data_IF_036483967515
#
_entry.id   IF_036483967515
#
_cell.length_a   1.000
_cell.length_b   1.000
_cell.length_c   1.000
_cell.angle_alpha   90.00
_cell.angle_beta   90.00
_cell.angle_gamma   90.00
#
_symmetry.space_group_name_H-M   'P 1'
#
loop_
_entity.id
_entity.type
_entity.pdbx_description
1 polymer ?
#
# COMPACT_ATOMS: atom_id res chain seq x y z
N UNK A 1 24.83 23.14 9.92
CA UNK A 1 23.75 23.23 10.62
C UNK A 1 24.13 24.59 11.63
N UNK A 2 23.40 25.39 12.35
CA UNK A 2 23.43 26.11 13.60
C UNK A 2 23.13 25.76 14.65
N UNK A 3 24.03 25.80 15.91
CA UNK A 3 24.22 25.69 17.34
C UNK A 3 22.58 25.58 17.74
N UNK A 4 21.64 26.98 17.21
CA UNK A 4 20.42 27.36 17.72
C UNK A 4 19.47 26.01 17.04
N UNK A 5 19.71 25.58 15.85
CA UNK A 5 18.99 24.10 15.17
C UNK A 5 19.08 22.83 15.98
N UNK A 6 20.02 22.88 16.52
CA UNK A 6 20.22 21.33 17.00
C UNK A 6 19.88 21.37 18.50
N UNK A 7 19.85 22.77 19.15
CA UNK A 7 19.19 23.15 20.68
C UNK A 7 17.78 22.26 20.68
N UNK A 8 17.31 22.89 19.76
CA UNK A 8 15.83 22.87 19.20
C UNK A 8 15.15 21.33 18.98
N UNK A 9 16.24 20.76 17.88
CA UNK A 9 16.14 19.49 18.01
C UNK A 9 16.54 18.46 19.09
N UNK A 10 17.24 18.86 19.91
CA UNK A 10 17.26 17.87 21.23
C UNK A 10 16.74 18.06 22.17
N UNK A 11 15.81 18.81 22.15
CA UNK A 11 14.36 19.41 22.96
C UNK A 11 13.50 18.55 22.59
N UNK A 12 13.12 18.04 21.22
CA UNK A 12 12.11 18.04 20.27
C UNK A 12 12.29 15.79 20.67
N UNK A 13 13.98 15.51 20.97
CA UNK A 13 13.81 14.31 21.07
C UNK A 13 13.98 13.51 19.75
N UNK A 14 13.99 12.32 19.64
CA UNK A 14 14.21 11.11 18.59
C UNK A 14 13.13 11.20 17.72
N UNK A 15 13.19 10.93 16.34
CA UNK A 15 12.01 11.13 15.17
C UNK A 15 12.27 10.12 14.22
N UNK A 16 11.73 10.18 13.10
CA UNK A 16 11.16 9.66 11.76
C UNK A 16 12.85 9.93 11.30
N UNK A 17 13.21 11.19 11.91
CA UNK A 17 14.83 11.78 10.55
C UNK A 17 15.92 11.86 11.69
N UNK A 18 15.42 11.87 13.07
CA UNK A 18 16.49 12.16 14.15
C UNK A 18 16.82 11.01 14.94
N UNK A 19 18.30 10.42 15.65
CA UNK A 19 18.66 9.56 16.35
C UNK A 19 19.66 10.21 17.30
N UNK A 20 19.54 9.87 18.55
CA UNK A 20 20.96 10.52 19.42
C UNK A 20 21.57 8.89 19.95
N UNK A 21 23.36 9.23 19.80
CA UNK A 21 24.09 8.17 20.14
C UNK A 21 24.65 8.50 20.78
N UNK A 22 25.23 8.04 22.27
CA UNK A 22 26.47 8.37 23.10
C UNK A 22 28.13 8.58 22.33
N UNK A 23 28.09 7.35 21.48
CA UNK A 23 29.15 7.12 21.08
C UNK A 23 28.91 6.58 19.53
N UNK A 24 29.79 6.56 18.12
CA UNK A 24 29.73 6.06 17.21
C UNK A 24 30.54 4.95 17.05
N UNK A 25 29.24 3.96 16.45
CA UNK A 25 29.65 2.47 16.50
C UNK A 25 28.77 1.89 15.51
N UNK A 26 28.09 0.54 15.60
CA UNK A 26 27.76 -0.48 14.85
C UNK A 26 25.83 0.15 14.65
N UNK A 27 25.50 0.70 15.93
CA UNK A 27 24.26 0.78 15.73
C UNK A 27 23.85 2.66 14.95
N UNK A 28 24.99 3.50 15.32
CA UNK A 28 25.17 4.35 14.22
C UNK A 28 25.06 4.33 12.54
N UNK A 29 25.80 3.35 12.68
CA UNK A 29 25.74 2.33 11.05
C UNK A 29 24.39 1.97 10.35
N UNK A 30 23.48 1.46 11.50
CA UNK A 30 22.46 0.80 11.35
C UNK A 30 21.24 1.58 11.37
N UNK A 31 21.38 3.22 11.93
CA UNK A 31 20.71 3.83 11.99
C UNK A 31 20.76 4.78 10.67
N UNK A 32 22.43 5.14 10.35
CA UNK A 32 22.09 5.50 8.85
C UNK A 32 22.06 4.68 7.68
N UNK A 33 21.86 3.55 7.52
CA UNK A 33 21.45 2.34 6.74
C UNK A 33 19.54 2.61 6.94
N UNK A 34 19.01 2.61 7.99
CA UNK A 34 17.53 2.67 7.79
C UNK A 34 17.62 4.27 7.44
N UNK A 35 17.95 5.51 7.70
CA UNK A 35 17.77 6.59 7.42
C UNK A 35 17.65 6.12 5.68
N UNK A 36 18.76 6.10 5.34
CA UNK A 36 19.14 5.51 3.75
C UNK A 36 17.68 5.14 2.84
N UNK A 37 17.45 4.17 3.99
CA UNK A 37 16.41 3.04 3.43
C UNK A 37 14.89 3.91 3.33
N UNK A 38 14.89 4.44 4.14
CA UNK A 38 13.72 6.20 4.44
C UNK A 38 13.14 6.88 3.85
N UNK A 39 13.08 8.28 4.32
CA UNK A 39 13.30 9.72 3.63
C UNK A 39 15.13 10.52 3.95
N UNK A 40 16.06 9.66 4.56
CA UNK A 40 17.17 10.54 4.98
C UNK A 40 16.83 10.81 6.62
N UNK A 41 17.65 11.65 7.38
CA UNK A 41 17.90 11.55 8.29
C UNK A 41 19.39 11.52 8.81
N UNK A 42 19.27 12.62 10.40
CA UNK A 42 20.91 12.66 11.15
C UNK A 42 21.02 11.72 12.32
N UNK A 43 22.27 11.48 12.35
CA UNK A 43 22.28 10.70 13.59
C UNK A 43 23.35 11.80 14.76
N UNK A 44 23.31 12.71 15.63
CA UNK A 44 24.05 13.55 16.65
C UNK A 44 24.51 11.94 17.13
N UNK A 45 25.58 12.04 17.37
CA UNK A 45 26.52 11.14 18.10
C UNK A 45 27.56 12.60 19.27
N UNK A 46 27.63 11.53 20.40
CA UNK A 46 27.50 12.72 21.67
C UNK A 46 26.81 12.77 22.78
N UNK A 47 24.98 12.23 22.14
CA UNK A 47 23.73 13.08 22.93
C UNK A 47 23.34 11.14 23.22
N UNK A 48 22.84 11.39 24.23
CA UNK A 48 21.82 10.62 25.21
C UNK A 48 20.59 10.14 24.53
N UNK A 49 20.21 9.55 24.57
CA UNK A 49 18.33 8.82 24.53
C UNK A 49 17.45 10.55 25.33
N UNK A 50 18.14 10.43 26.24
CA UNK A 50 17.10 11.80 26.63
C UNK A 50 17.36 12.81 26.35
N UNK A 51 18.16 13.38 25.31
CA UNK A 51 18.80 14.88 24.79
C UNK A 51 19.63 14.97 25.44
N UNK A 52 20.67 14.88 26.93
CA UNK A 52 21.19 15.08 27.28
C UNK A 52 23.08 15.12 26.32
N UNK A 53 23.40 15.99 26.62
CA UNK A 53 24.61 16.48 25.24
C UNK A 53 25.84 15.63 26.37
N UNK A 54 26.10 14.52 26.40
CA UNK A 54 27.44 14.27 26.50
C UNK A 54 29.00 14.23 26.46
N UNK A 55 28.96 14.87 24.55
CA UNK A 55 30.23 14.79 23.88
C UNK A 55 30.93 13.80 23.63
N UNK A 56 31.59 13.87 22.45
CA UNK A 56 32.50 13.24 22.16
C UNK A 56 34.05 13.89 22.08
N UNK A 57 34.70 13.06 22.07
CA UNK A 57 36.70 13.16 21.74
C UNK A 57 36.82 12.89 20.30
N UNK A 58 37.44 13.92 19.58
CA UNK A 58 37.76 13.74 18.07
C UNK A 58 39.28 13.99 18.25
N UNK A 59 39.86 12.95 17.60
CA UNK A 59 41.65 12.62 17.06
C UNK A 59 41.25 13.33 15.94
N UNK A 60 42.74 14.03 15.25
CA UNK A 60 42.74 14.55 13.77
C UNK A 60 42.34 13.60 12.63
N UNK A 61 41.74 12.44 12.80
CA UNK A 61 41.81 11.44 11.79
C UNK A 61 40.45 11.06 11.80
N UNK A 62 39.93 11.54 12.97
CA UNK A 62 38.04 9.81 13.66
C UNK A 62 37.06 10.51 12.88
N UNK A 63 37.20 11.82 12.05
CA UNK A 63 35.89 11.71 11.25
C UNK A 63 35.96 10.79 9.82
N UNK A 64 36.93 11.15 9.31
CA UNK A 64 37.33 10.19 8.11
C UNK A 64 37.59 8.82 8.74
N UNK A 65 38.29 8.51 9.67
CA UNK A 65 37.89 6.82 9.80
C UNK A 65 36.60 6.53 10.17
N UNK A 66 35.66 7.35 10.64
CA UNK A 66 33.93 6.99 10.76
C UNK A 66 33.34 7.55 9.53
N UNK A 67 33.76 7.85 8.39
CA UNK A 67 33.49 8.20 6.55
C UNK A 67 34.22 6.14 6.19
N UNK A 68 35.19 6.16 6.57
CA UNK A 68 35.91 4.37 6.26
C UNK A 68 35.06 3.70 6.82
N UNK A 69 34.55 3.95 8.21
CA UNK A 69 33.53 2.52 8.51
C UNK A 69 32.52 2.53 8.35
N UNK A 70 31.88 3.53 7.44
CA UNK A 70 30.61 4.29 6.52
C UNK A 70 30.65 2.84 5.79
N UNK A 71 31.16 3.78 4.77
CA UNK A 71 31.58 3.24 3.47
C UNK A 71 31.88 1.55 3.36
N UNK A 72 32.88 1.09 3.62
CA UNK A 72 33.00 -0.09 4.14
C UNK A 72 32.17 -1.26 4.84
N UNK A 73 31.06 -0.70 5.97
CA UNK A 73 30.63 -1.48 6.56
C UNK A 73 29.15 -1.34 5.70
N UNK A 74 29.06 -0.69 4.11
CA UNK A 74 27.45 -0.69 3.72
C UNK A 74 27.39 -1.08 2.45
N UNK A 75 26.55 -1.37 1.90
CA UNK A 75 26.26 -1.96 0.43
C UNK A 75 24.81 -1.50 -0.04
N UNK A 76 24.55 -0.87 -0.81
CA UNK A 76 25.63 -0.46 -1.61
C UNK A 76 26.32 1.05 -0.68
N UNK A 77 27.13 1.16 -0.92
CA UNK A 77 28.64 2.03 -0.08
C UNK A 77 27.71 3.33 -0.07
N UNK A 78 27.36 3.89 1.13
CA UNK A 78 26.94 5.33 1.29
C UNK A 78 27.94 6.01 1.86
N UNK A 79 27.73 7.61 1.61
CA UNK A 79 28.74 8.87 1.68
C UNK A 79 27.95 9.94 2.56
N UNK A 80 27.90 9.86 3.72
CA UNK A 80 26.78 11.04 4.64
C UNK A 80 27.65 11.98 4.57
N UNK A 81 26.89 13.45 5.20
CA UNK A 81 27.84 14.45 5.66
C UNK A 81 28.34 14.39 6.77
N UNK A 82 29.55 14.71 7.21
CA UNK A 82 29.68 14.38 8.93
C UNK A 82 30.29 15.63 8.78
N UNK A 83 29.59 16.70 10.32
CA UNK A 83 30.31 17.74 10.45
C UNK A 83 30.09 17.92 12.41
N UNK A 84 30.98 18.51 12.68
CA UNK A 84 31.22 18.38 14.11
C UNK A 84 31.06 20.23 14.55
N UNK A 85 30.10 20.15 16.03
CA UNK A 85 30.20 21.57 16.23
C UNK A 85 30.25 21.23 18.16
N UNK A 86 30.30 22.12 18.74
CA UNK A 86 30.15 22.20 19.89
C UNK A 86 28.67 22.92 20.59
N UNK A 87 28.33 22.48 21.16
CA UNK A 87 26.70 22.45 22.01
C UNK A 87 27.33 22.73 23.89
N UNK A 88 27.01 23.84 24.70
CA UNK A 88 27.49 23.97 25.81
C UNK A 88 28.87 23.18 26.33
N UNK A 89 29.61 23.52 25.07
CA UNK A 89 31.10 23.69 25.57
C UNK A 89 31.67 21.99 25.26
N UNK A 90 30.46 20.76 24.51
CA UNK A 90 30.97 19.54 24.77
C UNK A 90 30.94 19.67 23.17
N UNK A 91 31.69 18.74 22.41
CA UNK A 91 31.56 18.70 21.44
C UNK A 91 30.85 17.56 20.52
N UNK A 92 29.95 17.37 19.96
CA UNK A 92 29.02 16.23 19.04
C UNK A 92 28.94 16.24 17.58
N UNK A 93 29.16 15.27 17.38
CA UNK A 93 29.19 15.16 15.56
C UNK A 93 27.77 14.60 15.13
N UNK A 94 27.58 15.49 13.87
CA UNK A 94 26.41 15.20 13.01
C UNK A 94 26.86 14.70 11.72
N UNK A 95 25.48 13.71 11.98
CA UNK A 95 26.20 12.67 10.21
C UNK A 95 24.55 12.72 9.77
N UNK A 96 24.67 13.39 8.50
CA UNK A 96 23.52 13.58 7.78
C UNK A 96 23.46 12.71 6.74
N UNK A 97 22.45 11.79 6.13
CA UNK A 97 22.50 11.14 4.78
C UNK A 97 20.39 11.59 4.33
N UNK A 98 20.98 11.58 3.16
CA UNK A 98 19.71 11.81 2.35
C UNK A 98 19.23 10.39 1.66
N UNK A 99 18.09 10.52 2.14
CA UNK A 99 16.98 9.33 1.28
C UNK A 99 18.25 8.53 0.27
N UNK A 100 18.33 7.45 0.33
CA UNK A 100 19.36 6.46 -0.63
C UNK A 100 18.39 6.51 -1.87
N UNK A 101 19.20 7.36 -3.47
CA UNK A 101 18.79 6.69 -4.71
C UNK A 101 18.30 5.23 -5.16
N UNK A 102 19.18 4.55 -4.93
CA UNK A 102 19.53 2.60 -4.95
C UNK A 102 19.25 2.05 -3.57
N UNK A 103 18.38 1.72 -3.40
CA UNK A 103 17.51 0.71 -2.45
C UNK A 103 17.73 -0.95 -2.77
N UNK A 104 17.58 -1.90 -1.42
CA UNK A 104 17.58 -1.59 -0.15
C UNK A 104 19.14 -1.13 0.17
N UNK A 105 19.68 -0.57 1.04
CA UNK A 105 21.40 -0.54 1.35
C UNK A 105 21.09 -1.34 2.70
N UNK A 106 22.33 -2.09 2.71
CA UNK A 106 22.73 -2.93 3.90
C UNK A 106 23.84 -3.11 5.16
N UNK A 107 23.87 -3.16 6.21
CA UNK A 107 25.35 -3.14 6.63
C UNK A 107 25.18 -4.33 7.31
N UNK A 108 26.27 -5.35 6.45
CA UNK A 108 26.37 -6.79 7.22
C UNK A 108 25.21 -7.85 6.53
N UNK A 109 24.71 -7.33 5.32
CA UNK A 109 23.73 -8.24 4.60
C UNK A 109 22.59 -8.19 5.52
N UNK A 110 22.40 -7.10 6.87
CA UNK A 110 21.09 -6.96 7.37
C UNK A 110 20.70 -5.29 6.84
N UNK A 111 19.17 -5.21 6.48
CA UNK A 111 18.51 -4.45 6.06
C UNK A 111 17.74 -3.39 7.08
N UNK A 112 17.70 -2.43 6.94
CA UNK A 112 16.92 -1.72 8.00
C UNK A 112 16.05 -0.75 7.36
N UNK A 113 14.90 -0.19 8.27
CA UNK A 113 13.87 0.91 7.64
C UNK A 113 13.93 1.84 8.88
N UNK A 114 13.78 2.96 8.80
CA UNK A 114 13.66 3.89 9.71
C UNK A 114 11.86 3.85 9.86
N UNK A 115 11.13 3.45 10.77
CA UNK A 115 9.46 3.81 11.22
C UNK A 115 9.31 4.20 12.52
N UNK A 116 8.84 5.51 12.32
CA UNK A 116 8.78 6.52 13.77
C UNK A 116 10.27 6.86 14.54
N UNK A 117 10.57 6.44 15.41
CA UNK A 117 11.92 6.75 16.18
C UNK A 117 12.46 5.42 15.99
N UNK A 118 12.68 4.71 15.38
CA UNK A 118 12.66 3.46 15.71
C UNK A 118 13.41 2.44 14.13
N UNK A 119 14.43 1.44 14.53
CA UNK A 119 15.10 0.63 13.15
C UNK A 119 14.36 -0.45 13.06
N UNK A 120 13.61 -0.62 11.86
CA UNK A 120 13.08 -2.14 12.02
C UNK A 120 13.88 -2.99 10.86
N UNK A 121 14.06 -4.13 11.14
CA UNK A 121 14.94 -5.39 10.09
C UNK A 121 14.12 -5.15 9.39
N UNK A 122 14.27 -5.55 8.36
CA UNK A 122 13.27 -5.35 7.03
C UNK A 122 13.03 -7.38 7.23
N UNK A 123 11.92 -8.06 6.37
CA UNK A 123 11.76 -8.90 6.08
C UNK A 123 12.05 -9.34 4.24
N UNK A 124 12.27 -9.96 3.69
CA UNK A 124 12.20 -10.39 2.15
C UNK A 124 11.14 -9.29 1.53
N UNK A 125 9.86 -9.47 1.67
CA UNK A 125 9.26 -8.77 0.44
C UNK A 125 9.42 -7.50 0.71
N UNK A 126 9.89 -7.31 2.10
CA UNK A 126 10.41 -5.25 2.25
C UNK A 126 11.21 -5.13 1.67
N UNK A 127 12.15 -6.24 1.29
CA UNK A 127 13.51 -5.63 0.40
C UNK A 127 13.50 -5.55 -1.07
N UNK A 128 12.32 -6.74 -1.23
CA UNK A 128 11.94 -6.73 -2.56
C UNK A 128 10.98 -5.90 -2.94
N UNK A 129 10.68 -5.07 -2.26
CA UNK A 129 9.63 -3.66 -2.53
C UNK A 129 10.59 -2.42 -2.60
N UNK A 130 11.50 -2.86 -1.40
CA UNK A 130 12.63 -1.07 -1.70
C UNK A 130 13.51 -1.86 -2.76
N UNK A 131 13.75 -2.64 -3.21
CA UNK A 131 14.62 -2.83 -4.22
C UNK A 131 13.78 -2.32 -5.85
N UNK A 132 12.67 -3.12 -5.90
CA UNK A 132 11.79 -2.62 -7.05
C UNK A 132 11.25 -1.10 -7.34
N UNK A 133 11.51 -0.88 -5.82
CA UNK A 133 11.20 1.03 -5.74
C UNK A 133 11.95 1.68 -6.65
N UNK A 134 13.40 1.33 -5.76
CA UNK A 134 14.44 1.73 -6.67
C UNK A 134 14.96 1.70 -8.20
N UNK A 135 14.66 0.94 -8.82
CA UNK A 135 14.60 0.57 -10.09
C UNK A 135 13.29 1.21 -10.86
N UNK A 136 12.43 1.77 -10.34
CA UNK A 136 11.06 2.32 -11.01
C UNK A 136 10.09 1.72 -11.36
N UNK A 137 10.73 0.15 -11.38
CA UNK A 137 9.48 -0.94 -11.71
C UNK A 137 9.12 -1.51 -10.71
N UNK A 138 7.54 -2.03 -10.83
CA UNK A 138 6.74 -2.58 -10.35
C UNK A 138 6.80 -4.17 -10.60
N UNK A 139 6.38 -4.93 -9.77
CA UNK A 139 6.46 -6.50 -9.55
C UNK A 139 5.96 -6.77 -11.08
N UNK A 140 4.47 -5.93 -11.24
CA UNK A 140 3.73 -6.35 -12.13
C UNK A 140 4.34 -6.37 -13.58
N UNK A 141 5.47 -5.52 -13.50
CA UNK A 141 6.37 -5.21 -14.93
C UNK A 141 7.02 -6.52 -15.12
N UNK A 142 7.46 -7.42 -14.23
CA UNK A 142 8.54 -7.92 -14.39
C UNK A 142 8.16 -9.38 -15.31
N UNK A 143 8.69 -10.06 -16.58
CA UNK A 143 8.51 -10.88 -17.36
C UNK A 143 7.64 -12.26 -16.45
N UNK A 144 6.98 -12.87 -17.01
CA UNK A 144 6.23 -13.89 -16.41
C UNK A 144 6.72 -15.44 -17.10
N UNK A 145 7.86 -15.66 -15.97
CA UNK A 145 9.33 -16.46 -16.71
C UNK A 145 8.17 -17.93 -16.65
N UNK A 146 9.04 -18.44 -17.83
CA UNK A 146 8.41 -19.71 -18.57
C UNK A 146 7.00 -19.46 -19.40
N UNK A 147 6.34 -18.22 -19.53
CA UNK A 147 5.21 -17.93 -20.43
C UNK A 147 5.42 -17.91 -21.69
N UNK A 148 4.17 -17.47 -22.76
CA UNK A 148 4.53 -17.57 -23.92
C UNK A 148 3.30 -16.61 -24.60
N UNK A 149 3.77 -15.67 -25.33
CA UNK A 149 2.18 -15.10 -26.00
C UNK A 149 0.96 -16.09 -26.53
N UNK A 150 1.33 -17.75 -26.18
CA UNK A 150 0.30 -18.02 -26.77
C UNK A 150 -0.77 -18.48 -25.35
N UNK A 151 0.13 -18.25 -24.44
CA UNK A 151 -0.76 -18.01 -22.85
C UNK A 151 -1.92 -17.11 -23.05
N UNK A 152 -1.74 -16.04 -23.81
CA UNK A 152 -2.64 -14.86 -23.51
C UNK A 152 -3.95 -15.02 -24.71
N UNK A 153 -4.82 -14.44 -24.28
CA UNK A 153 -6.37 -15.09 -24.48
C UNK A 153 -6.51 -13.63 -25.64
N UNK A 154 -6.60 -14.28 -27.00
CA UNK A 154 -6.89 -12.35 -28.14
C UNK A 154 -8.07 -12.31 -27.82
N UNK A 155 -8.85 -12.59 -27.38
CA UNK A 155 -10.53 -12.48 -27.05
C UNK A 155 -10.67 -11.50 -25.68
N UNK A 156 -10.19 -11.76 -25.15
CA UNK A 156 -9.47 -11.12 -23.64
C UNK A 156 -9.35 -9.29 -23.82
N UNK A 157 -8.26 -9.53 -24.70
CA UNK A 157 -7.21 -8.60 -25.31
C UNK A 157 -8.13 -7.35 -26.00
N UNK A 158 -8.49 -8.59 -26.99
CA UNK A 158 -9.46 -7.53 -28.03
C UNK A 158 -10.96 -6.65 -27.02
N UNK A 159 -11.59 -7.56 -25.98
CA UNK A 159 -12.45 -7.04 -25.19
C UNK A 159 -11.56 -5.81 -24.46
N UNK A 160 -10.82 -5.62 -23.72
CA UNK A 160 -10.00 -4.70 -23.39
C UNK A 160 -9.76 -3.55 -24.18
N UNK A 161 -9.31 -3.50 -24.71
CA UNK A 161 -8.75 -2.60 -26.36
C UNK A 161 -10.19 -2.02 -26.80
N UNK A 162 -11.19 -2.50 -26.68
CA UNK A 162 -12.50 -2.22 -27.47
C UNK A 162 -13.27 -1.00 -25.82
N UNK A 163 -12.75 -1.45 -24.71
CA UNK A 163 -12.95 -0.77 -23.46
C UNK A 163 -12.42 0.90 -23.93
N UNK A 164 -10.67 0.56 -23.40
CA UNK A 164 -9.95 0.99 -24.06
C UNK A 164 -10.45 2.39 -24.98
N UNK A 165 -10.88 2.48 -26.33
CA UNK A 165 -11.01 2.95 -27.17
C UNK A 165 -12.63 3.49 -26.78
N UNK A 166 -13.57 2.71 -26.30
CA UNK A 166 -14.75 3.53 -26.16
C UNK A 166 -14.66 4.51 -24.76
N UNK A 167 -14.00 4.58 -23.86
CA UNK A 167 -13.35 5.35 -23.02
C UNK A 167 -12.46 6.60 -23.56
N UNK A 168 -12.22 6.73 -24.42
CA UNK A 168 -11.24 7.73 -25.23
C UNK A 168 -10.25 8.79 -24.32
N UNK A 169 -9.44 7.89 -23.26
CA UNK A 169 -8.20 8.38 -22.64
C UNK A 169 -7.02 8.15 -23.64
N UNK A 170 -6.80 6.91 -24.01
CA UNK A 170 -6.16 6.44 -25.17
C UNK A 170 -6.46 5.23 -26.16
N UNK A 171 -5.82 5.72 -27.09
CA UNK A 171 -6.47 4.95 -28.21
C UNK A 171 -5.66 3.81 -28.36
N UNK A 172 -5.59 2.69 -29.46
CA UNK A 172 -4.86 1.33 -29.15
C UNK A 172 -5.54 0.72 -30.48
N UNK A 173 -4.96 1.21 -31.52
CA UNK A 173 -5.68 1.07 -33.40
C UNK A 173 -4.94 -0.12 -33.53
N UNK A 174 -4.21 -0.61 -33.07
CA UNK A 174 -3.07 -1.80 -33.21
C UNK A 174 -3.38 -2.94 -33.29
N UNK A 175 -3.48 -4.49 -34.07
CA UNK A 175 -3.94 -6.00 -33.32
C UNK A 175 -3.18 -6.06 -31.93
N UNK A 176 -3.66 -7.07 -31.71
CA UNK A 176 -4.12 -7.28 -30.08
C UNK A 176 -2.47 -7.12 -28.86
N UNK A 177 -1.69 -8.08 -29.71
CA UNK A 177 -0.28 -8.20 -29.53
C UNK A 177 0.59 -7.11 -30.00
N UNK A 178 0.91 -6.46 -30.74
CA UNK A 178 0.99 -4.73 -31.07
C UNK A 178 0.41 -4.29 -29.83
N UNK A 179 -0.52 -4.08 -29.57
CA UNK A 179 -0.86 -3.01 -28.62
C UNK A 179 -0.65 -3.18 -27.42
N UNK A 180 -0.49 -4.44 -27.32
CA UNK A 180 0.00 -5.12 -25.23
C UNK A 180 1.52 -4.34 -25.55
N UNK A 181 2.13 -4.50 -26.76
CA UNK A 181 3.46 -4.00 -26.63
C UNK A 181 3.64 -2.66 -26.65
N UNK A 182 2.84 -2.01 -27.01
CA UNK A 182 2.81 -0.73 -26.76
C UNK A 182 2.95 0.36 -26.03
N UNK A 183 1.62 -0.55 -25.05
CA UNK A 183 1.43 -0.17 -23.27
C UNK A 183 2.56 -1.26 -22.58
N UNK A 184 3.14 -1.93 -23.00
CA UNK A 184 4.38 -2.18 -21.97
C UNK A 184 3.80 -3.39 -21.29
N UNK A 185 2.87 -4.39 -21.84
CA UNK A 185 2.10 -5.73 -21.29
C UNK A 185 3.15 -6.64 -21.38
N UNK A 186 3.83 -6.32 -22.94
CA UNK A 186 4.96 -7.48 -23.73
C UNK A 186 5.85 -6.42 -23.90
N UNK A 187 7.21 -7.11 -23.47
CA UNK A 187 8.38 -6.82 -23.59
C UNK A 187 9.19 -7.77 -24.30
N UNK A 188 9.84 -7.32 -25.22
CA UNK A 188 11.12 -8.72 -26.27
C UNK A 188 10.12 -9.63 -26.55
N UNK A 189 8.92 -9.81 -26.86
CA UNK A 189 8.00 -11.10 -27.17
C UNK A 189 7.47 -12.06 -25.84
N UNK A 190 7.86 -11.21 -25.38
CA UNK A 190 7.15 -12.09 -23.92
C UNK A 190 6.37 -11.34 -22.66
N UNK A 191 5.14 -12.25 -22.39
CA UNK A 191 4.06 -11.44 -21.66
C UNK A 191 5.11 -11.44 -19.83
N UNK A 192 4.61 -9.90 -19.71
CA UNK A 192 4.54 -9.59 -17.92
C UNK A 192 3.70 -10.22 -17.25
N UNK A 193 3.71 -10.01 -15.84
CA UNK A 193 2.66 -10.49 -14.91
C UNK A 193 1.76 -9.86 -14.93
N UNK A 194 1.61 -8.36 -15.51
CA UNK A 194 0.55 -7.74 -15.63
C UNK A 194 -0.38 -8.33 -16.68
N UNK A 195 0.34 -8.67 -17.72
CA UNK A 195 -0.66 -9.26 -19.17
C UNK A 195 -1.20 -10.47 -18.64
N UNK A 196 -0.06 -11.64 -17.74
CA UNK A 196 -0.89 -12.82 -17.23
C UNK A 196 -2.03 -12.69 -16.54
N UNK A 197 -1.79 -11.77 -15.47
CA UNK A 197 -3.18 -11.70 -14.67
C UNK A 197 -4.39 -11.08 -15.24
N UNK A 198 -3.89 -9.84 -16.57
CA UNK A 198 -4.86 -9.66 -16.98
C UNK A 198 -5.95 -10.35 -18.28
N UNK A 199 -5.10 -11.06 -18.57
CA UNK A 199 -5.37 -11.65 -20.28
C UNK A 199 -4.80 -13.08 -20.45
N UNK A 200 -4.80 -13.85 -19.07
CA UNK A 200 -3.83 -15.17 -19.74
C UNK A 200 -5.48 -16.33 -20.24
N UNK A 201 -5.24 -16.77 -20.87
CA UNK A 201 -6.44 -17.38 -21.32
C UNK A 201 -6.47 -18.91 -20.26
N UNK A 202 -5.76 -18.98 -19.41
CA UNK A 202 -5.69 -20.05 -18.52
C UNK A 202 -5.27 -19.60 -16.96
N UNK A 203 -6.32 -19.00 -16.03
CA UNK A 203 -6.31 -18.31 -15.15
C UNK A 203 -4.05 -18.65 -14.30
N UNK A 204 -4.27 -17.81 -13.84
CA UNK A 204 -2.79 -17.60 -13.04
C UNK A 204 -3.06 -17.76 -11.60
N UNK A 205 -3.28 -18.23 -10.69
CA UNK A 205 -2.87 -18.73 -9.12
C UNK A 205 -3.01 -17.11 -8.40
N UNK A 206 -4.57 -16.20 -8.48
CA UNK A 206 -4.42 -15.40 -7.96
C UNK A 206 -5.75 -15.40 -7.62
N UNK A 207 -6.01 -15.47 -6.27
CA UNK A 207 -7.94 -15.55 -6.76
C UNK A 207 -8.48 -14.62 -5.39
N UNK A 208 -9.30 -14.33 -5.90
CA UNK A 208 -10.77 -13.50 -4.79
C UNK A 208 -11.37 -14.52 -3.88
N UNK A 209 -10.95 -14.56 -2.61
CA UNK A 209 -11.82 -16.06 -1.72
C UNK A 209 -13.08 -14.99 -1.70
N UNK A 210 -14.09 -15.29 -1.56
CA UNK A 210 -15.39 -14.22 -0.84
C UNK A 210 -16.25 -15.47 -0.08
N UNK A 211 -16.94 -14.99 0.74
CA UNK A 211 -18.17 -15.62 1.35
C UNK A 211 -18.93 -15.34 2.06
N UNK A 212 -20.07 -15.46 2.91
CA UNK A 212 -21.34 -15.10 2.98
C UNK A 212 -21.41 -15.88 4.19
N UNK A 213 -21.25 -15.35 5.41
CA UNK A 213 -20.54 -15.88 7.17
C UNK A 213 -22.34 -15.46 7.62
N UNK A 214 -22.58 -16.30 8.36
CA UNK A 214 -23.58 -16.59 9.71
C UNK A 214 -22.51 -15.73 11.09
N UNK A 215 -21.87 -16.43 11.35
CA UNK A 215 -20.75 -15.86 12.28
C UNK A 215 -19.59 -16.97 11.97
N UNK A 216 -18.20 -15.92 13.01
CA UNK A 216 -16.94 -16.36 12.13
C UNK A 216 -16.39 -17.75 11.56
N UNK A 217 -17.41 -18.92 12.46
CA UNK A 217 -16.83 -20.01 12.03
C UNK A 217 -18.17 -20.83 11.33
N UNK A 218 -19.20 -20.23 11.39
CA UNK A 218 -20.21 -20.45 9.91
C UNK A 218 -20.61 -20.26 8.69
N UNK A 219 -20.07 -20.61 7.48
CA UNK A 219 -20.02 -20.18 6.57
C UNK A 219 -21.46 -20.76 5.82
N UNK A 220 -22.11 -19.43 4.94
CA UNK A 220 -23.46 -19.73 4.52
C UNK A 220 -23.35 -20.56 3.13
N UNK A 221 -22.63 -19.19 2.10
CA UNK A 221 -21.99 -19.48 0.48
C UNK A 221 -20.44 -19.51 0.45
N UNK A 222 -19.60 -19.99 -0.12
CA UNK A 222 -18.13 -19.52 -0.14
C UNK A 222 -17.63 -20.02 -1.69
N UNK A 223 -17.15 -18.51 -2.21
CA UNK A 223 -16.83 -18.55 -3.39
C UNK A 223 -15.17 -18.47 -3.73
N UNK A 224 -14.42 -18.81 -4.43
CA UNK A 224 -13.06 -18.90 -5.20
C UNK A 224 -13.14 -18.02 -6.63
N UNK A 225 -12.69 -16.78 -6.78
CA UNK A 225 -12.78 -16.59 -7.95
C UNK A 225 -11.06 -16.46 -8.74
N UNK A 226 -11.28 -17.14 -9.65
CA UNK A 226 -9.80 -17.70 -10.52
C UNK A 226 -9.34 -17.02 -11.49
N UNK A 227 -10.25 -16.25 -12.10
CA UNK A 227 -10.49 -16.08 -13.68
C UNK A 227 -9.46 -14.68 -13.64
N UNK A 228 -9.51 -14.24 -14.17
CA UNK A 228 -8.72 -12.44 -14.57
C UNK A 228 -8.96 -11.73 -14.04
N UNK A 229 -7.63 -10.97 -13.99
CA UNK A 229 -8.27 -9.96 -12.48
C UNK A 229 -9.50 -9.02 -12.97
N UNK A 230 -10.02 -8.64 -14.32
CA UNK A 230 -11.02 -7.92 -14.73
C UNK A 230 -12.43 -8.45 -14.17
N UNK A 231 -12.59 -10.48 -14.68
CA UNK A 231 -13.45 -11.24 -14.12
C UNK A 231 -13.67 -11.28 -13.35
N UNK A 232 -12.83 -11.63 -12.32
CA UNK A 232 -12.62 -11.87 -11.30
C UNK A 232 -13.23 -10.34 -9.77
N UNK A 233 -12.78 -9.14 -10.56
CA UNK A 233 -13.59 -8.02 -9.73
C UNK A 233 -15.34 -8.21 -9.97
N UNK A 234 -15.62 -8.40 -11.57
CA UNK A 234 -17.02 -8.35 -11.54
C UNK A 234 -17.85 -9.45 -11.09
N UNK A 235 -17.02 -10.64 -11.14
CA UNK A 235 -18.13 -11.57 -10.32
C UNK A 235 -17.70 -11.34 -8.90
N UNK A 236 -16.58 -10.88 -8.07
CA UNK A 236 -17.07 -11.19 -6.85
C UNK A 236 -17.75 -9.52 -6.05
N UNK A 237 -17.93 -8.33 -7.35
CA UNK A 237 -19.07 -7.37 -7.22
C UNK A 237 -20.45 -7.96 -6.91
N UNK A 238 -20.78 -8.59 -8.16
CA UNK A 238 -21.74 -9.39 -8.24
C UNK A 238 -22.00 -10.13 -7.10
N UNK A 239 -21.52 -10.75 -6.53
CA UNK A 239 -21.71 -11.84 -5.44
C UNK A 239 -21.80 -11.02 -4.15
N UNK A 240 -20.85 -9.99 -3.78
CA UNK A 240 -20.94 -8.58 -2.62
C UNK A 240 -22.51 -8.27 -3.00
N UNK A 241 -23.38 -7.52 -4.20
CA UNK A 241 -24.32 -7.26 -4.30
C UNK A 241 -25.36 -8.19 -3.78
N UNK A 242 -25.37 -9.49 -4.61
CA UNK A 242 -26.34 -10.70 -4.26
C UNK A 242 -26.68 -10.42 -2.32
N UNK A 243 -25.80 -10.58 -1.49
CA UNK A 243 -25.39 -11.26 -0.39
C UNK A 243 -25.56 -9.99 1.06
N UNK A 244 -25.10 -8.39 0.55
CA UNK A 244 -25.92 -7.23 1.13
C UNK A 244 -27.13 -7.31 1.33
N UNK A 245 -27.27 -6.33 2.69
CA UNK A 245 -29.29 -6.04 2.66
C UNK A 245 -29.51 -5.09 1.92
N UNK A 246 -30.82 -5.23 0.87
CA UNK A 246 -31.60 -3.94 0.81
C UNK A 246 -32.48 -3.55 1.55
N UNK A 247 -32.70 -2.28 2.05
CA UNK A 247 -33.52 -1.41 2.18
C UNK A 247 -34.43 -0.40 1.17
N UNK A 248 -35.89 -0.51 1.40
CA UNK A 248 -36.38 0.54 0.54
C UNK A 248 -37.00 1.76 1.49
N UNK A 249 -36.43 2.81 0.61
CA UNK A 249 -36.55 4.34 1.55
C UNK A 249 -37.85 4.71 0.61
N UNK A 250 -38.89 5.39 0.94
CA UNK A 250 -39.44 6.32 0.86
C UNK A 250 -39.23 8.00 0.92
N UNK A 251 -39.47 8.50 -0.06
CA UNK A 251 -39.01 9.73 -0.25
C UNK A 251 -40.46 10.76 -0.74
N UNK A 252 -41.24 9.96 -0.12
CA UNK A 252 -43.02 10.94 -0.46
C UNK A 252 -43.46 10.79 -2.01
N UNK A 253 -42.45 10.20 -2.56
CA UNK A 253 -42.85 9.96 -4.21
C UNK A 253 -43.89 8.69 -4.40
N UNK A 254 -44.60 8.27 -5.39
CA UNK A 254 -44.98 7.13 -5.39
C UNK A 254 -43.78 5.92 -6.14
N UNK A 255 -42.21 6.25 -6.09
CA UNK A 255 -41.96 5.48 -6.23
C UNK A 255 -40.80 4.85 -5.13
N UNK A 256 -40.88 3.56 -5.48
CA UNK A 256 -39.64 3.28 -3.72
C UNK A 256 -38.08 3.07 -4.44
N UNK A 257 -37.24 3.62 -3.63
CA UNK A 257 -35.94 3.84 -4.18
C UNK A 257 -35.55 2.44 -3.50
N UNK A 258 -34.81 1.38 -3.89
CA UNK A 258 -34.12 0.60 -3.85
C UNK A 258 -32.46 1.68 -2.79
N UNK A 259 -32.18 0.82 -1.32
CA UNK A 259 -31.33 1.74 -0.93
C UNK A 259 -30.11 0.28 -0.59
N UNK A 260 -28.91 0.08 -0.95
CA UNK A 260 -28.41 -1.35 -0.16
C UNK A 260 -27.90 -0.69 1.12
N UNK A 261 -27.71 -1.64 1.96
CA UNK A 261 -27.02 -1.11 3.45
C UNK A 261 -25.81 -0.49 3.36
N UNK A 262 -24.97 -0.66 2.37
CA UNK A 262 -23.23 0.18 2.20
C UNK A 262 -23.91 0.52 0.66
N UNK A 263 -22.92 1.74 1.21
CA UNK A 263 -22.64 2.19 -0.46
C UNK A 263 -21.61 1.27 -1.44
N UNK A 264 -22.63 1.30 -2.60
CA UNK A 264 -21.87 0.28 -3.57
C UNK A 264 -20.66 0.92 -3.77
N UNK A 265 -19.95 2.57 -4.80
CA UNK A 265 -19.45 2.76 -4.70
C UNK A 265 -18.34 2.64 -4.09
N UNK A 266 -18.12 2.81 -2.42
CA UNK A 266 -17.08 2.56 -1.68
C UNK A 266 -17.32 0.94 -1.80
N UNK A 267 -17.80 0.19 -1.64
CA UNK A 267 -17.00 -1.22 -1.73
C UNK A 267 -16.65 -1.76 -2.98
N UNK A 268 -17.05 -1.07 -3.81
CA UNK A 268 -16.33 -1.52 -5.51
C UNK A 268 -15.17 -0.59 -5.03
N UNK A 269 -14.70 0.30 -4.65
CA UNK A 269 -13.30 1.15 -4.78
C UNK A 269 -12.44 0.22 -3.83
N UNK A 270 -12.69 -0.29 -2.68
CA UNK A 270 -12.62 -1.15 -1.64
C UNK A 270 -11.86 -2.41 -2.53
N UNK A 271 -12.76 -3.01 -3.45
CA UNK A 271 -12.10 -4.26 -3.99
C UNK A 271 -10.99 -3.84 -4.88
N UNK A 272 -11.47 -2.47 -5.61
CA UNK A 272 -10.21 -2.39 -6.72
C UNK A 272 -9.29 -1.88 -5.49
N UNK A 273 -8.96 -1.16 -4.57
CA UNK A 273 -7.58 -0.72 -4.45
C UNK A 273 -7.46 -1.97 -4.03
N UNK A 274 -7.70 -3.22 -2.78
CA UNK A 274 -7.39 -4.62 -2.86
C UNK A 274 -6.79 -5.02 -4.30
N UNK A 275 -6.75 -5.35 -5.24
CA UNK A 275 -6.31 -6.02 -6.45
C UNK A 275 -5.48 -4.96 -6.74
N UNK A 276 -5.13 -3.74 -7.05
CA UNK A 276 -4.76 -2.89 -7.26
C UNK A 276 -3.80 -2.94 -6.59
N UNK A 277 -3.40 -2.45 -5.11
CA UNK A 277 -2.04 -2.99 -3.97
C UNK A 277 -1.87 -3.94 -3.88
N UNK A 278 -2.59 -5.21 -3.92
CA UNK A 278 -2.30 -6.46 -3.60
C UNK A 278 -0.43 -6.60 -3.86
N UNK A 279 -0.39 -7.31 -2.87
CA UNK A 279 1.03 -8.19 -2.52
C UNK A 279 1.16 -9.59 -3.10
N UNK A 280 1.39 -9.49 -4.89
CA UNK A 280 1.26 -10.70 -5.84
C UNK A 280 2.36 -11.71 -5.63
N UNK A 281 3.00 -11.28 -4.79
CA UNK A 281 4.73 -12.33 -4.05
C UNK A 281 4.02 -13.04 -3.19
N UNK A 282 3.22 -12.85 -2.46
CA UNK A 282 2.20 -13.70 -0.93
C UNK A 282 1.19 -14.53 -1.59
N UNK A 283 1.45 -15.90 -0.92
CA UNK A 283 0.87 -17.02 -1.49
C UNK A 283 -0.95 -16.62 -1.40
N UNK A 284 -0.92 -15.69 -0.19
CA UNK A 284 -2.62 -15.58 0.78
C UNK A 284 -3.30 -14.69 -0.56
N UNK A 285 -4.69 -15.14 -0.74
CA UNK A 285 -5.72 -14.84 -1.21
C UNK A 285 -5.63 -13.45 -0.52
N UNK A 286 -6.92 -12.64 -1.29
CA UNK A 286 -7.57 -11.63 -0.91
C UNK A 286 -8.98 -12.32 -0.39
N UNK A 287 -9.29 -11.70 0.64
CA UNK A 287 -10.38 -12.45 1.47
C UNK A 287 -11.43 -11.54 1.76
N UNK A 288 -12.80 -11.50 1.50
CA UNK A 288 -13.99 -10.89 1.53
C UNK A 288 -14.99 -11.58 2.26
N UNK A 289 -14.98 -11.28 3.45
CA UNK A 289 -16.36 -12.10 4.06
C UNK A 289 -17.53 -11.28 4.57
N UNK A 290 -18.66 -11.79 4.61
CA UNK A 290 -19.99 -11.04 4.63
C UNK A 290 -20.50 -11.25 5.33
N UNK A 291 -20.82 -10.46 6.51
CA UNK A 291 -21.62 -10.63 7.42
C UNK A 291 -23.15 -9.86 7.58
N UNK A 292 -24.05 -10.55 8.43
CA UNK A 292 -24.97 -9.63 8.82
C UNK A 292 -25.17 -8.36 9.17
N UNK A 293 -23.97 -7.57 9.71
CA UNK A 293 -23.93 -6.53 10.32
C UNK A 293 -22.36 -6.01 9.70
N UNK A 294 -21.56 -6.84 9.23
CA UNK A 294 -20.45 -5.82 8.73
C UNK A 294 -19.86 -6.58 7.48
N UNK A 295 -19.04 -5.89 6.52
CA UNK A 295 -18.37 -6.93 5.45
C UNK A 295 -16.69 -6.34 5.52
N UNK A 296 -15.88 -7.16 5.71
CA UNK A 296 -14.16 -7.31 5.91
C UNK A 296 -13.81 -7.65 4.51
N UNK A 297 -12.45 -6.82 4.44
CA UNK A 297 -11.66 -6.92 2.88
C UNK A 297 -10.25 -7.24 3.65
N UNK A 298 -9.94 -8.44 3.62
CA UNK A 298 -8.09 -8.81 3.42
C UNK A 298 -7.48 -8.62 2.13
N UNK A 299 -6.49 -7.85 2.88
CA UNK A 299 -5.42 -7.51 1.63
C UNK A 299 -4.27 -7.97 1.79
N UNK A 300 -3.80 -8.86 1.55
CA UNK A 300 -2.36 -9.38 1.45
C UNK A 300 -1.30 -8.34 1.16
N UNK A 301 -0.54 -7.92 2.06
CA UNK A 301 0.47 -6.94 1.99
C UNK A 301 -0.04 -5.51 2.50
N UNK A 302 1.59 -5.36 3.27
CA UNK A 302 1.44 -3.93 3.98
C UNK A 302 0.95 -2.48 3.21
N UNK A 303 0.84 -1.38 3.68
CA UNK A 303 1.02 -0.62 3.11
C UNK A 303 2.44 0.04 2.67
N UNK A 304 2.25 0.25 1.16
CA UNK A 304 3.22 0.69 0.32
C UNK A 304 3.86 1.65 0.23
N UNK A 305 4.88 2.01 -0.15
CA UNK A 305 5.41 3.27 -0.37
C UNK A 305 6.02 4.19 0.88
N UNK A 306 5.77 3.50 2.33
CA UNK A 306 6.32 4.26 2.78
C UNK A 306 4.36 5.04 3.64
N UNK A 307 3.56 5.15 3.52
CA UNK A 307 2.57 5.38 3.56
C UNK A 307 2.05 5.04 5.45
N UNK A 308 1.25 5.31 6.25
CA UNK A 308 0.39 4.78 7.67
C UNK A 308 -1.09 4.75 7.80
N UNK A 309 -1.23 3.97 8.40
CA UNK A 309 -2.77 4.19 8.62
C UNK A 309 -3.03 5.66 8.70
N UNK A 310 -2.50 6.39 9.63
CA UNK A 310 -3.00 7.70 9.53
C UNK A 310 -2.72 8.81 8.27
N UNK A 311 -2.13 8.49 7.75
CA UNK A 311 -1.79 8.87 6.25
C UNK A 311 -3.15 8.84 5.20
N UNK A 312 -3.55 7.99 5.59
CA UNK A 312 -5.10 7.62 4.46
C UNK A 312 -6.35 7.96 5.32
N UNK A 313 -6.42 8.44 6.46
CA UNK A 313 -7.29 9.08 7.34
C UNK A 313 -7.66 10.36 6.71
N UNK A 314 -5.85 10.66 6.20
CA UNK A 314 -6.41 12.54 5.65
C UNK A 314 -6.89 12.76 4.10
N UNK A 315 -6.69 13.57 3.75
CA UNK A 315 -6.89 14.17 2.61
C UNK A 315 -6.10 14.70 1.65
N UNK A 316 -4.40 14.71 2.14
CA UNK A 316 -3.26 14.74 1.53
C UNK A 316 -2.19 13.53 2.15
N UNK A 317 -2.76 12.52 1.70
CA UNK A 317 -1.61 11.55 1.19
C UNK A 317 -1.49 11.26 -0.37
N UNK A 318 0.00 10.77 -0.81
CA UNK A 318 0.07 10.56 -1.78
C UNK A 318 0.07 8.89 -2.38
N UNK A 319 -0.36 8.31 -3.34
CA UNK A 319 -0.57 7.27 -3.51
C UNK A 319 0.77 6.63 -3.82
N UNK A 320 1.02 5.39 -3.88
CA UNK A 320 2.04 4.77 -4.37
C UNK A 320 1.93 3.54 -4.78
N UNK A 321 1.79 3.05 -6.16
CA UNK A 321 0.99 1.98 -6.79
C UNK A 321 2.27 1.40 -6.72
N UNK A 322 1.84 -0.36 -6.06
CA UNK A 322 2.87 -1.60 -6.09
C UNK A 322 2.91 -2.47 -7.21
N UNK A 323 1.59 -2.32 -8.30
CA UNK A 323 1.40 -2.73 -8.94
C UNK A 323 0.75 -2.01 -10.66
N UNK A 324 1.76 -0.99 -10.76
CA UNK A 324 1.56 0.49 -11.97
C UNK A 324 0.86 -0.40 -12.92
N UNK A 325 1.26 -1.31 -13.85
CA UNK A 325 0.24 -1.75 -14.67
C UNK A 325 -0.67 -2.19 -14.84
N UNK A 326 -1.15 -2.98 -13.46
CA UNK A 326 -2.74 -3.56 -13.08
C UNK A 326 -3.07 -2.09 -13.27
N UNK A 327 -2.94 -1.17 -12.29
CA UNK A 327 -3.30 0.23 -11.73
C UNK A 327 -3.46 0.50 -13.35
N UNK A 328 -2.41 0.54 -14.22
CA UNK A 328 -2.80 1.39 -15.23
C UNK A 328 -3.94 0.91 -16.52
N UNK A 329 -4.17 -0.96 -16.10
CA UNK A 329 -5.06 -1.31 -17.29
C UNK A 329 -6.64 -0.78 -16.74
N UNK A 330 -6.74 -0.82 -15.20
CA UNK A 330 -8.26 -0.11 -14.63
C UNK A 330 -8.24 1.00 -14.83
N UNK A 331 -7.56 1.77 -14.71
CA UNK A 331 -7.22 2.92 -15.41
C UNK A 331 -8.03 3.44 -16.58
N UNK A 332 -7.28 2.99 -17.32
CA UNK A 332 -7.66 3.20 -19.05
C UNK A 332 -8.83 2.94 -19.52
N UNK A 333 -9.50 1.57 -18.81
CA UNK A 333 -10.99 1.19 -18.53
C UNK A 333 -12.04 1.90 -17.52
N UNK A 334 -11.59 3.26 -17.14
CA UNK A 334 -12.16 4.13 -16.08
C UNK A 334 -12.82 3.43 -14.89
N UNK A 335 -12.18 2.18 -14.48
CA UNK A 335 -12.69 1.61 -13.09
C UNK A 335 -12.11 2.53 -12.02
N UNK A 336 -11.01 2.93 -12.55
CA UNK A 336 -9.89 3.83 -11.36
C UNK A 336 -9.45 4.82 -11.80
N UNK A 337 -9.49 5.97 -10.84
CA UNK A 337 -8.77 7.40 -11.02
C UNK A 337 -7.34 7.24 -10.80
N UNK A 338 -6.50 7.82 -11.15
CA UNK A 338 -4.90 7.94 -10.75
C UNK A 338 -4.01 9.07 -9.25
N UNK A 339 -5.64 9.78 -9.41
CA UNK A 339 -4.68 10.53 -8.19
C UNK A 339 -4.76 10.42 -6.61
N UNK A 340 -4.78 9.16 -6.41
CA UNK A 340 -4.73 8.58 -5.24
C UNK A 340 -5.83 8.79 -4.11
N UNK A 341 -7.23 8.88 -4.68
CA UNK A 341 -8.36 9.94 -3.71
C UNK A 341 -9.44 8.86 -3.64
N UNK A 342 -9.04 7.37 -3.38
CA UNK A 342 -9.63 6.17 -3.15
C UNK A 342 -9.82 5.60 -1.90
N UNK A 343 -9.28 6.46 -0.84
CA UNK A 343 -10.08 6.40 0.15
C UNK A 343 -10.80 7.60 0.73
N UNK A 344 -10.41 8.40 0.04
CA UNK A 344 -11.22 9.91 0.01
C UNK A 344 -12.40 9.79 -0.36
N UNK A 345 -12.57 9.30 -1.44
CA UNK A 345 -14.10 8.75 -2.05
C UNK A 345 -14.89 7.79 -1.39
N UNK A 346 -14.25 6.68 -0.56
CA UNK A 346 -14.76 5.74 0.33
C UNK A 346 -15.35 6.71 1.27
N UNK A 347 -14.61 7.10 1.86
CA UNK A 347 -15.24 8.42 2.99
C UNK A 347 -16.37 9.09 2.93
N UNK A 348 -16.11 10.13 1.66
CA UNK A 348 -17.32 11.09 1.02
C UNK A 348 -18.71 10.07 0.39
N UNK A 349 -18.34 8.87 0.09
CA UNK A 349 -19.76 8.20 0.13
C UNK A 349 -20.45 7.64 1.09
N UNK A 350 -19.77 7.84 2.11
CA UNK A 350 -20.16 7.05 3.60
C UNK A 350 -20.80 8.43 4.31
N UNK A 351 -20.72 9.40 3.91
CA UNK A 351 -21.38 11.01 4.59
C UNK A 351 -22.65 10.71 4.45
N UNK A 352 -23.17 9.83 3.00
CA UNK A 352 -24.53 9.65 3.00
C UNK A 352 -25.32 8.13 3.49
N UNK A 353 -24.50 7.61 4.29
CA UNK A 353 -24.61 6.20 4.94
C UNK A 353 -23.73 6.25 6.38
N UNK A 354 -24.44 7.42 6.99
CA UNK A 354 -24.34 7.67 8.66
C UNK A 354 -24.22 6.74 9.61
N UNK A 355 -24.56 5.76 9.42
CA UNK A 355 -24.69 4.48 10.38
C UNK A 355 -23.92 3.27 10.00
N UNK A 356 -23.35 3.31 8.91
CA UNK A 356 -21.65 2.82 8.17
C UNK A 356 -20.81 3.24 9.41
N UNK A 357 -19.78 2.63 9.67
CA UNK A 357 -18.32 2.98 10.51
C UNK A 357 -17.43 2.12 9.62
N UNK A 358 -16.29 2.77 9.08
CA UNK A 358 -15.47 2.42 8.41
C UNK A 358 -14.03 2.18 9.29
N UNK A 359 -13.67 1.55 9.06
CA UNK A 359 -11.85 1.15 9.42
C UNK A 359 -10.86 0.62 8.71
N UNK A 360 -9.81 1.19 9.00
CA UNK A 360 -8.72 0.06 8.27
C UNK A 360 -7.54 -0.04 9.23
N UNK A 361 -7.24 -1.12 9.38
CA UNK A 361 -6.13 -1.51 10.17
C UNK A 361 -5.00 -2.84 9.76
N UNK A 362 -3.94 -2.73 10.40
CA UNK A 362 -3.25 -3.81 9.47
C UNK A 362 -3.09 -4.87 10.77
N UNK A 363 -3.84 -6.00 9.47
CA UNK A 363 -3.78 -7.58 10.12
C UNK A 363 -2.72 -8.39 9.59
N UNK A 364 -1.69 -8.50 10.40
CA UNK A 364 -0.91 -9.53 10.34
C UNK A 364 0.01 -9.41 9.01
N UNK A 365 -0.01 -9.96 7.86
CA UNK A 365 0.94 -9.49 6.61
C UNK A 365 -0.07 -8.58 5.74
N UNK A 366 -0.98 -8.23 5.89
CA UNK A 366 -1.95 -7.21 5.33
C UNK A 366 -2.59 -6.54 5.74
N UNK A 367 -3.39 -6.08 4.90
CA UNK A 367 -4.15 -4.51 5.23
C UNK A 367 -5.87 -5.18 5.46
N UNK A 368 -6.43 -4.63 6.47
CA UNK A 368 -7.90 -5.10 6.56
C UNK A 368 -8.69 -4.02 6.58
N UNK A 369 -9.85 -3.98 6.02
CA UNK A 369 -10.90 -2.81 5.63
C UNK A 369 -12.06 -3.58 5.60
N UNK A 370 -12.58 -2.83 6.77
CA UNK A 370 -14.21 -3.28 7.15
C UNK A 370 -15.39 -2.08 7.21
N UNK A 371 -16.52 -2.82 6.93
CA UNK A 371 -17.41 -1.79 6.62
C UNK A 371 -18.79 -2.51 7.92
N UNK A 372 -19.21 -1.37 8.64
CA UNK A 372 -19.53 -2.30 10.14
C UNK A 372 -21.12 -1.34 9.74
N UNK A 373 -22.16 -1.70 10.19
CA UNK A 373 -23.15 -1.26 10.25
C UNK A 373 -23.45 -1.06 11.64
N UNK A 374 -23.53 0.03 12.70
CA UNK A 374 -23.55 0.55 13.76
C UNK A 374 -24.75 -0.23 14.54
N UNK A 375 -24.48 -0.45 15.58
CA UNK A 375 -25.84 -1.48 16.23
C UNK A 375 -26.88 -0.74 17.26
N UNK A 376 -26.57 0.34 17.15
CA UNK A 376 -27.86 1.65 17.62
C UNK A 376 -28.72 1.90 16.90
N UNK A 377 -29.19 1.13 15.29
CA UNK A 377 -30.10 1.52 14.39
C UNK A 377 -30.90 0.45 14.94
N UNK A 378 -32.16 0.49 15.69
CA UNK A 378 -33.14 -0.35 15.85
C UNK A 378 -33.54 -0.39 14.57
N UNK A 379 -34.00 -1.38 14.53
CA UNK A 379 -34.75 -1.83 12.75
C UNK A 379 -36.13 -1.72 12.48
N UNK A 380 -36.35 -0.54 11.93
CA UNK A 380 -38.29 -0.17 11.98
C UNK A 380 -39.02 -1.35 12.17
N UNK A 381 -39.66 -1.74 13.26
CA UNK A 381 -40.36 -2.49 13.28
C UNK A 381 -41.63 -1.83 12.18
N UNK A 382 -41.65 -2.44 11.05
CA UNK A 382 -43.56 -2.17 10.62
C UNK A 382 -44.48 -1.69 11.66
N UNK A 383 -44.83 -0.89 11.60
CA UNK A 383 -46.36 -0.63 12.57
C UNK A 383 -47.21 -1.97 12.66
N UNK A 384 -47.67 -2.76 13.83
CA UNK A 384 -48.15 -3.34 13.69
C UNK A 384 -49.77 -2.42 12.97
N UNK A 385 -50.40 -3.18 12.73
CA UNK A 385 -51.70 -3.21 12.05
C UNK A 385 -52.85 -3.03 13.39
N UNK A 386 -53.67 -2.09 13.55
CA UNK A 386 -54.30 -1.80 14.69
C UNK A 386 -55.58 -2.77 14.42
N UNK A 387 -55.75 -4.30 15.51
CA UNK A 387 -56.65 -5.12 15.68
C UNK A 387 -57.69 -4.55 15.12
N UNK A 388 -58.31 -5.33 14.07
CA UNK A 388 -60.05 -4.76 13.40
C UNK A 388 -60.94 -5.41 14.49
N UNK A 389 -61.63 -5.54 15.60
CA UNK A 389 -62.47 -6.19 15.76
C UNK A 389 -63.47 -5.64 15.50
#
# INVERSE_FOLDING_TARGET
>A
MDELNIKAILKAGESQTVEFKTSFGRETIESLVAFGNAQGGMVLVGVADDGSVRGTTLGRETLNDWLGQIKSGTSPSIIPDIDSLQIEGKLIVVICISEYPVKPVNTKGRYFKRVASSNHLLGLSEITDLYLQSLQISWDAHEAHGESLDALSVEKIEKFIAQVNECGRFSLDQSPLLALEKIKYVVNGRPNWAAMLLFAEEPVRHHIHIGRFKTPSMIIDDRQFTDTLFEAVDQAMKFIVANISVGFEFDGSLQRSERFAYPLPALREALLNAVVHRDYTSPSDIQIKIFDDRITFFNPGKLFGGLTIDDLQTDNYSSHLRNKLIAEAFYLTRNIEKYGSGFIRIRKELEGYPDVRFCIEESGSGLLVTFEIKADVTPLVPPQSPDLN
#
